data_IF_838220737777
#
_entry.id   IF_838220737777
#
_cell.length_a   1.000
_cell.length_b   1.000
_cell.length_c   1.000
_cell.angle_alpha   90.00
_cell.angle_beta   90.00
_cell.angle_gamma   90.00
#
_symmetry.space_group_name_H-M   'P 1'
#
loop_
_entity.id
_entity.type
_entity.pdbx_description
1 polymer ?
#
# COMPACT_ATOMS: atom_id res chain seq x y z
N UNK A 1 4.53 -27.94 -9.96
CA UNK A 1 4.38 -27.35 -8.49
C UNK A 1 5.30 -27.22 -8.01
N UNK A 2 6.33 -27.44 -7.73
CA UNK A 2 8.03 -27.71 -6.61
C UNK A 2 8.24 -26.04 -7.07
N UNK A 3 8.89 -25.29 -7.86
CA UNK A 3 8.89 -23.94 -8.75
C UNK A 3 7.88 -22.91 -8.42
N UNK A 4 6.15 -23.41 -8.19
CA UNK A 4 5.09 -22.11 -7.62
C UNK A 4 5.61 -22.30 -6.37
N UNK A 5 5.87 -23.15 -5.34
CA UNK A 5 6.06 -23.72 -3.70
C UNK A 5 7.45 -23.11 -3.79
N UNK A 6 8.37 -22.77 -3.98
CA UNK A 6 9.45 -22.39 -3.66
C UNK A 6 9.49 -20.73 -4.25
N UNK A 7 8.62 -20.17 -5.39
CA UNK A 7 8.37 -19.02 -5.29
C UNK A 7 7.20 -17.97 -4.45
N UNK A 8 6.77 -18.71 -3.78
CA UNK A 8 5.63 -18.38 -3.24
C UNK A 8 6.30 -18.54 -1.67
N UNK A 9 7.03 -19.14 -0.90
CA UNK A 9 8.04 -19.36 0.26
C UNK A 9 9.05 -18.50 0.16
N UNK A 10 9.36 -17.62 -1.12
CA UNK A 10 10.91 -17.12 -0.99
C UNK A 10 9.81 -15.36 -1.08
N UNK A 11 8.75 -15.04 -1.80
CA UNK A 11 8.08 -13.68 -1.91
C UNK A 11 7.28 -13.78 -0.18
N UNK A 12 6.85 -14.51 0.37
CA UNK A 12 6.29 -14.96 1.88
C UNK A 12 7.30 -14.53 2.71
N UNK A 13 8.95 -15.08 2.62
CA UNK A 13 9.99 -14.57 3.44
C UNK A 13 10.16 -13.03 3.09
N UNK A 14 10.54 -12.51 2.28
CA UNK A 14 10.51 -10.88 1.46
C UNK A 14 9.33 -10.28 2.36
N UNK A 15 8.12 -10.32 2.46
CA UNK A 15 6.89 -9.43 2.98
C UNK A 15 7.25 -9.62 4.26
N UNK A 16 7.53 -10.43 5.15
CA UNK A 16 8.12 -10.46 6.06
C UNK A 16 8.90 -9.87 6.70
N UNK A 17 9.83 -9.84 6.32
CA UNK A 17 11.09 -9.07 6.35
C UNK A 17 10.86 -7.41 6.54
N UNK A 18 10.13 -7.38 5.29
CA UNK A 18 9.37 -5.94 5.14
C UNK A 18 9.11 -5.22 6.13
N UNK A 19 7.79 -6.16 6.53
CA UNK A 19 7.22 -6.11 7.76
C UNK A 19 7.71 -6.11 9.31
N UNK A 20 8.62 -6.06 9.83
CA UNK A 20 9.96 -6.62 10.84
C UNK A 20 10.58 -5.63 10.55
N UNK A 21 11.10 -5.06 9.01
CA UNK A 21 11.57 -3.87 9.04
C UNK A 21 11.40 -2.61 9.50
N UNK A 22 9.77 -2.55 9.09
CA UNK A 22 8.72 -1.24 9.97
C UNK A 22 8.58 -1.00 11.06
N UNK A 23 8.25 -2.53 11.53
CA UNK A 23 7.90 -2.68 13.05
C UNK A 23 7.80 -1.89 14.07
N UNK A 24 9.37 -1.06 14.49
CA UNK A 24 9.92 -0.06 15.06
C UNK A 24 9.26 0.82 14.82
N UNK A 25 8.47 1.66 13.88
CA UNK A 25 7.54 2.47 13.40
C UNK A 25 6.59 3.03 14.44
N UNK A 26 6.85 3.90 15.40
CA UNK A 26 5.56 3.88 16.30
C UNK A 26 4.88 4.66 15.90
N UNK A 27 5.51 6.05 15.52
CA UNK A 27 4.22 7.61 14.75
C UNK A 27 4.47 7.19 13.34
N UNK A 28 3.58 6.32 12.64
CA UNK A 28 3.08 6.02 11.35
C UNK A 28 2.63 7.07 10.64
N UNK A 29 3.42 7.35 9.75
CA UNK A 29 2.72 8.63 8.93
C UNK A 29 1.57 8.02 8.23
N UNK A 30 1.07 9.37 7.58
CA UNK A 30 -0.45 9.72 6.76
C UNK A 30 0.23 9.67 5.30
N UNK A 31 0.04 8.77 4.26
CA UNK A 31 0.37 8.67 3.18
C UNK A 31 -0.54 9.14 2.30
N UNK A 32 -0.84 9.71 1.53
CA UNK A 32 -1.67 10.32 0.23
C UNK A 32 -0.87 9.35 -1.32
N UNK A 33 -1.55 8.29 -1.75
CA UNK A 33 -0.84 7.76 -2.89
C UNK A 33 -1.70 8.38 -4.64
N UNK A 34 -1.08 9.42 -5.02
CA UNK A 34 -1.48 10.19 -6.37
C UNK A 34 -1.43 8.90 -7.18
N UNK A 35 -2.27 8.16 -8.25
CA UNK A 35 -1.83 7.10 -9.14
C UNK A 35 -1.93 8.21 -10.42
N UNK A 36 -2.74 9.03 -10.81
CA UNK A 36 -2.68 10.45 -10.98
C UNK A 36 -3.17 11.66 -11.33
N UNK A 37 -3.45 12.67 -11.80
CA UNK A 37 -3.82 13.86 -12.23
C UNK A 37 -4.11 14.71 -13.61
N UNK A 38 -5.62 14.72 -13.61
CA UNK A 38 -6.13 15.57 -14.73
C UNK A 38 -7.10 16.23 -14.52
N UNK A 39 -7.24 17.73 -15.08
CA UNK A 39 -7.91 17.92 -14.81
C UNK A 39 -8.19 19.04 -13.66
N UNK A 40 -7.31 18.86 -12.78
CA UNK A 40 -7.58 19.42 -11.43
C UNK A 40 -7.87 18.41 -10.41
N UNK A 41 -8.47 16.92 -10.99
CA UNK A 41 -8.71 15.76 -10.17
C UNK A 41 -7.76 15.22 -9.72
N UNK A 42 -7.57 14.99 -8.39
CA UNK A 42 -6.96 13.77 -8.13
C UNK A 42 -7.54 12.40 -8.06
N UNK A 43 -6.63 11.07 -8.66
CA UNK A 43 -7.45 9.96 -8.68
C UNK A 43 -6.18 9.01 -7.32
N UNK A 44 -6.52 8.79 -6.30
CA UNK A 44 -6.07 8.75 -5.11
C UNK A 44 -6.81 7.04 -4.63
N UNK A 45 -5.59 6.53 -4.36
CA UNK A 45 -5.73 5.17 -3.89
C UNK A 45 -6.31 5.30 -2.26
N UNK A 46 -7.84 4.42 -2.43
CA UNK A 46 -8.59 3.96 -0.88
C UNK A 46 -7.62 2.64 -0.50
N UNK A 47 -8.67 2.17 0.29
CA UNK A 47 -8.52 0.70 0.77
C UNK A 47 -8.26 -0.30 -0.75
N UNK A 48 -7.78 -1.61 -0.38
CA UNK A 48 -7.29 -2.89 -1.15
C UNK A 48 -7.19 -2.62 -3.02
N UNK A 49 -6.40 -1.61 -2.38
CA UNK A 49 -5.44 -1.27 -4.06
C UNK A 49 -3.97 -2.00 -3.30
N UNK A 50 -2.92 -1.60 -4.08
CA UNK A 50 -1.84 -2.19 -4.24
C UNK A 50 -1.18 -0.89 -3.44
N UNK A 51 -1.29 -0.05 -3.79
CA UNK A 51 -0.89 1.46 -3.18
C UNK A 51 -1.02 1.34 -1.83
N UNK A 52 -2.10 0.71 -1.29
CA UNK A 52 -2.53 0.84 0.09
C UNK A 52 -1.52 -0.63 0.50
N UNK A 53 -1.88 -1.56 -0.18
CA UNK A 53 -0.41 -2.81 0.89
C UNK A 53 0.90 -1.91 0.73
N UNK A 54 1.42 -1.42 -0.02
CA UNK A 54 2.66 -0.92 0.09
C UNK A 54 3.22 0.17 1.21
N UNK A 55 1.88 0.70 1.12
CA UNK A 55 2.05 1.66 1.98
C UNK A 55 2.44 1.31 3.92
N UNK A 56 1.42 0.54 3.71
CA UNK A 56 0.96 -0.37 4.66
C UNK A 56 2.25 -1.15 5.23
N UNK A 57 3.03 -1.78 4.03
CA UNK A 57 4.25 -2.66 4.31
C UNK A 57 5.40 -1.15 4.89
N UNK A 58 5.51 -0.60 4.56
CA UNK A 58 6.53 0.67 4.54
C UNK A 58 6.47 1.21 5.64
N UNK A 59 5.47 0.85 6.53
CA UNK A 59 5.10 1.69 8.12
C UNK A 59 4.34 3.01 7.97
N UNK A 60 3.51 3.13 7.06
CA UNK A 60 2.69 4.47 6.89
C UNK A 60 1.31 3.98 7.05
N UNK A 61 0.34 4.60 7.02
CA UNK A 61 -1.04 4.63 7.20
C UNK A 61 -1.94 5.16 5.92
N UNK A 62 -2.10 4.77 5.21
CA UNK A 62 -3.27 5.66 4.02
C UNK A 62 -3.65 6.72 4.18
N UNK A 63 -4.07 7.81 3.97
CA UNK A 63 -4.46 8.73 4.05
C UNK A 63 -5.90 9.06 4.03
N UNK A 64 -6.20 7.90 2.95
CA UNK A 64 -7.98 7.50 2.26
C UNK A 64 -7.93 6.41 3.87
N UNK A 65 -9.19 6.56 4.22
CA UNK A 65 -10.44 5.63 5.09
C UNK A 65 -11.44 5.07 4.50
N UNK A 66 -12.09 6.18 3.41
CA UNK A 66 -13.16 6.51 3.15
C UNK A 66 -13.83 5.37 2.35
N UNK A 67 -12.99 4.70 1.35
CA UNK A 67 -13.22 4.04 0.30
C UNK A 67 -12.56 3.21 -0.29
N UNK A 68 -12.34 2.01 -1.00
CA UNK A 68 -11.84 0.94 -1.51
C UNK A 68 -11.64 1.00 -3.31
N UNK A 69 -10.73 0.86 -3.51
CA UNK A 69 -10.02 1.04 -4.71
C UNK A 69 -9.46 2.53 -5.17
N UNK A 70 -9.54 2.64 -6.58
CA UNK A 70 -8.54 4.36 -7.05
C UNK A 70 -10.11 5.01 -7.12
N UNK A 71 -10.13 6.18 -6.79
CA UNK A 71 -11.44 6.86 -6.84
C UNK A 71 -11.11 8.81 -6.91
N UNK A 72 -11.62 9.43 -7.60
CA UNK A 72 -11.15 10.42 -8.30
C UNK A 72 -11.87 11.34 -6.50
N UNK A 73 -10.74 12.17 -6.15
CA UNK A 73 -11.01 13.16 -5.48
C UNK A 73 -11.11 14.58 -5.97
N UNK A 74 -12.59 15.24 -5.62
CA UNK A 74 -12.91 16.48 -5.30
C UNK A 74 -13.23 17.19 -4.43
N UNK A 75 -12.80 18.33 -4.55
CA UNK A 75 -13.09 19.16 -3.51
C UNK A 75 -14.02 19.33 -2.64
#
# INVERSE_FOLDING_TARGET
>A
DAKADALAAEIDAKLKAAEKQTASINDRKRVLFVLSMQGGKILASGSDTAADGIIKLSGGVNAIDGYSGYKQLSD
#
